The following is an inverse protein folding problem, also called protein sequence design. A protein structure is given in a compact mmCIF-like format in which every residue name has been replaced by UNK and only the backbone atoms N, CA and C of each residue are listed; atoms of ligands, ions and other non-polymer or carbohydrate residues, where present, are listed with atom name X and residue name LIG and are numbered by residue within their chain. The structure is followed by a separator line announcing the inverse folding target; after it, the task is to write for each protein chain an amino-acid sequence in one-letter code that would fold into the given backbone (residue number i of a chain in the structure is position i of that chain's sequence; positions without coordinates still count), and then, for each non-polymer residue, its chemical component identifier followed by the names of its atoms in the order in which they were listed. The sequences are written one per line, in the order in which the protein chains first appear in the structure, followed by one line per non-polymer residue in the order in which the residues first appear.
data_IF_654358656054
#
_entry.id   IF_654358656054
#
_cell.length_a   1.000
_cell.length_b   1.000
_cell.length_c   1.000
_cell.angle_alpha   90.00
_cell.angle_beta   90.00
_cell.angle_gamma   90.00
#
_symmetry.space_group_name_H-M   'P 1'
#
loop_
_entity.id
_entity.type
_entity.pdbx_description
1 polymer ?
#
# COMPACT_ATOMS: atom_id res chain seq x y z
N UNK A 1 -7.90 -17.60 -18.57
CA UNK A 1 -8.73 -17.09 -17.81
C UNK A 1 -8.67 -15.77 -17.89
N UNK A 2 -7.70 -15.04 -17.61
CA UNK A 2 -7.73 -13.49 -17.65
C UNK A 2 -7.92 -13.19 -19.03
N UNK A 3 -7.50 -13.78 -19.94
CA UNK A 3 -7.18 -13.07 -21.76
C UNK A 3 -8.80 -13.02 -21.82
N UNK A 4 -9.64 -14.23 -21.16
CA UNK A 4 -11.08 -14.44 -21.84
C UNK A 4 -12.22 -13.65 -21.23
N UNK A 5 -12.08 -12.99 -19.74
CA UNK A 5 -12.73 -11.49 -19.36
C UNK A 5 -12.39 -10.79 -20.40
N UNK A 6 -10.80 -10.65 -20.50
CA UNK A 6 -10.63 -9.04 -21.10
C UNK A 6 -11.50 -9.26 -22.79
N UNK A 7 -11.24 -10.16 -23.27
CA UNK A 7 -11.99 -10.79 -24.96
C UNK A 7 -13.54 -10.47 -24.95
N UNK A 8 -14.51 -10.69 -23.41
CA UNK A 8 -15.98 -10.82 -23.24
C UNK A 8 -16.08 -9.56 -23.17
N UNK A 9 -15.23 -8.62 -22.23
CA UNK A 9 -15.33 -7.16 -22.08
C UNK A 9 -15.19 -6.05 -23.44
N UNK A 10 -14.38 -6.42 -24.71
CA UNK A 10 -14.38 -5.85 -25.55
C UNK A 10 -15.37 -6.08 -26.69
N UNK A 11 -16.39 -7.40 -26.43
CA UNK A 11 -17.18 -7.62 -27.22
C UNK A 11 -18.71 -7.00 -26.97
N UNK A 12 -18.71 -6.29 -25.74
CA UNK A 12 -19.98 -5.88 -24.87
C UNK A 12 -19.73 -4.56 -25.39
N UNK A 13 -18.25 -3.69 -26.02
CA UNK A 13 -18.57 -2.22 -26.51
C UNK A 13 -19.47 -2.27 -27.76
N UNK A 14 -19.14 -3.43 -28.53
CA UNK A 14 -20.15 -3.44 -29.67
C UNK A 14 -21.48 -3.50 -29.87
N UNK A 15 -22.65 -3.81 -28.98
CA UNK A 15 -24.09 -3.85 -28.65
C UNK A 15 -24.47 -2.03 -28.75
N UNK A 16 -24.48 -1.83 -29.95
CA UNK A 16 -25.65 -0.89 -30.34
C UNK A 16 -25.51 0.63 -29.51
N UNK A 17 -25.14 2.11 -29.70
CA UNK A 17 -25.89 3.06 -29.49
C UNK A 17 -26.94 3.15 -29.06
N UNK A 18 -27.98 2.73 -29.02
CA UNK A 18 -29.25 2.60 -28.74
C UNK A 18 -29.63 2.31 -27.05
N UNK A 19 -30.72 3.44 -26.92
CA UNK A 19 -30.76 3.13 -25.40
C UNK A 19 -32.34 3.52 -25.42
N UNK A 20 -32.94 2.39 -24.60
CA UNK A 20 -34.05 1.99 -24.57
C UNK A 20 -34.85 2.56 -23.26
N UNK A 21 -35.86 3.11 -23.16
CA UNK A 21 -36.56 4.64 -22.74
C UNK A 21 -37.83 3.67 -22.37
N UNK A 22 -38.48 3.61 -21.27
CA UNK A 22 -39.89 3.49 -20.78
C UNK A 22 -40.49 4.53 -20.86
N UNK A 23 -41.72 4.82 -21.92
CA UNK A 23 -42.64 5.98 -21.72
C UNK A 23 -43.89 5.61 -21.87
N UNK A 24 -44.62 5.85 -20.81
CA UNK A 24 -46.06 5.36 -20.81
C UNK A 24 -46.18 3.81 -20.82
N UNK A 25 -45.46 2.77 -19.89
CA UNK A 25 -45.70 1.30 -19.98
C UNK A 25 -44.90 1.12 -21.62
N UNK A 26 -44.63 1.72 -22.68
CA UNK A 26 -44.18 1.09 -23.96
C UNK A 26 -42.46 2.31 -24.04
N UNK A 27 -41.83 0.28 -24.31
CA UNK A 27 -40.24 1.17 -24.47
C UNK A 27 -40.37 1.13 -25.53
N UNK A 28 -39.00 2.17 -26.35
CA UNK A 28 -38.97 3.14 -26.79
C UNK A 28 -37.21 3.29 -27.42
N UNK A 29 -36.53 2.43 -28.96
CA UNK A 29 -35.55 2.61 -28.95
C UNK A 29 -35.04 4.84 -29.53
N UNK A 30 -34.12 5.38 -28.88
CA UNK A 30 -33.44 6.11 -29.77
C UNK A 30 -32.48 6.13 -30.76
N UNK A 31 -32.72 6.77 -31.90
CA UNK A 31 -31.08 6.50 -32.65
C UNK A 31 -31.07 7.76 -33.48
N UNK A 32 -30.43 8.83 -32.75
CA UNK A 32 -30.19 9.84 -33.30
C UNK A 32 -31.45 10.44 -33.31
N UNK A 33 -32.14 11.00 -34.35
CA UNK A 33 -33.19 11.91 -34.28
C UNK A 33 -34.67 10.69 -34.50
N UNK A 34 -34.24 9.52 -34.65
CA UNK A 34 -35.39 8.71 -34.90
C UNK A 34 -36.13 7.91 -33.48
N UNK A 35 -37.09 7.95 -33.20
CA UNK A 35 -37.66 6.79 -32.51
C UNK A 35 -38.14 5.75 -33.12
N UNK A 36 -37.79 4.52 -32.75
CA UNK A 36 -38.40 3.23 -32.54
C UNK A 36 -38.75 2.90 -31.72
N UNK A 37 -40.28 1.57 -31.93
CA UNK A 37 -40.71 0.92 -31.35
C UNK A 37 -40.78 -0.70 -32.30
N UNK A 38 -40.44 -1.50 -31.54
CA UNK A 38 -39.68 -2.89 -31.70
C UNK A 38 -39.49 -3.30 -33.02
N UNK A 39 -38.50 -2.01 -33.24
CA UNK A 39 -37.75 -2.24 -34.68
C UNK A 39 -38.00 -0.93 -35.83
N UNK A 40 -39.47 -0.44 -35.39
CA UNK A 40 -40.07 0.34 -36.46
C UNK A 40 -40.38 1.42 -35.96
N UNK A 41 -39.58 2.68 -36.73
CA UNK A 41 -39.53 4.43 -36.90
C UNK A 41 -41.08 4.40 -36.26
N UNK A 42 -41.44 4.97 -35.61
CA UNK A 42 -42.47 6.27 -35.22
C UNK A 42 -42.87 7.36 -34.93
N UNK A 43 -41.84 7.79 -35.23
CA UNK A 43 -41.63 9.26 -35.18
C UNK A 43 -42.54 9.90 -35.71
N UNK A 44 -42.80 9.78 -36.63
CA UNK A 44 -43.64 10.66 -37.51
C UNK A 44 -45.11 10.37 -37.21
N UNK A 45 -45.88 9.35 -36.20
CA UNK A 45 -46.80 8.48 -35.53
C UNK A 45 -47.06 9.29 -34.53
N UNK A 46 -45.92 9.50 -33.55
CA UNK A 46 -46.07 10.29 -32.47
C UNK A 46 -46.09 11.84 -32.07
N UNK A 47 -47.04 11.86 -31.35
CA UNK A 47 -47.60 14.00 -31.57
C UNK A 47 -46.06 14.22 -30.69
N UNK A 48 -45.93 15.57 -30.96
CA UNK A 48 -44.59 16.52 -31.10
C UNK A 48 -44.16 16.52 -29.38
N UNK A 49 -45.55 16.46 -28.60
CA UNK A 49 -45.32 16.74 -26.85
C UNK A 49 -44.43 15.00 -26.40
N UNK A 50 -44.91 14.10 -26.88
CA UNK A 50 -44.78 12.89 -26.84
C UNK A 50 -43.20 12.62 -27.48
N UNK A 51 -43.12 12.92 -28.52
CA UNK A 51 -41.34 13.13 -29.53
C UNK A 51 -40.67 13.65 -28.05
N UNK A 52 -41.07 15.05 -27.48
CA UNK A 52 -40.23 15.41 -26.65
C UNK A 52 -40.11 15.50 -25.14
N UNK A 53 -41.09 14.98 -24.71
CA UNK A 53 -40.96 13.91 -23.26
C UNK A 53 -39.90 12.54 -23.57
N UNK A 54 -40.43 11.93 -24.64
CA UNK A 54 -39.26 10.88 -24.65
C UNK A 54 -37.66 11.17 -24.78
N UNK A 55 -37.51 11.79 -25.97
CA UNK A 55 -36.29 12.68 -25.80
C UNK A 55 -35.46 13.19 -24.71
N UNK A 56 -36.57 14.43 -23.92
CA UNK A 56 -36.25 14.59 -22.40
C UNK A 56 -36.00 13.90 -21.51
N UNK A 57 -36.75 12.46 -21.58
CA UNK A 57 -36.26 11.47 -20.28
C UNK A 57 -34.64 10.57 -20.82
N UNK A 58 -34.80 10.59 -22.18
CA UNK A 58 -33.60 10.20 -22.75
C UNK A 58 -32.23 11.15 -22.54
N UNK A 59 -32.52 12.23 -22.55
CA UNK A 59 -31.34 13.03 -21.85
C UNK A 59 -30.97 13.49 -20.58
N UNK A 60 -31.98 12.93 -19.83
CA UNK A 60 -32.06 13.12 -18.34
C UNK A 60 -31.27 11.60 -17.63
N UNK A 61 -31.53 10.48 -18.81
CA UNK A 61 -31.34 9.15 -17.79
C UNK A 61 -29.68 9.29 -18.68
N UNK A 62 -29.12 9.87 -20.16
CA UNK A 62 -28.19 9.93 -20.42
C UNK A 62 -27.33 10.97 -18.85
N UNK A 63 -27.31 12.05 -18.88
CA UNK A 63 -26.68 12.28 -17.78
C UNK A 63 -26.44 11.92 -16.85
N UNK A 64 -27.61 11.50 -16.13
CA UNK A 64 -27.44 10.78 -14.75
C UNK A 64 -26.44 9.45 -15.05
N UNK A 65 -26.43 8.67 -16.35
CA UNK A 65 -25.35 7.39 -16.12
C UNK A 65 -24.26 7.97 -16.99
N UNK A 66 -23.60 9.14 -17.31
CA UNK A 66 -22.64 9.86 -17.56
C UNK A 66 -22.03 10.79 -16.14
N UNK A 67 -23.29 10.69 -15.30
CA UNK A 67 -22.75 11.43 -14.14
C UNK A 67 -21.73 10.24 -13.31
N UNK A 68 -22.99 8.99 -13.11
CA UNK A 68 -22.70 7.90 -12.56
C UNK A 68 -21.48 7.36 -12.71
N UNK A 69 -21.02 7.13 -14.08
CA UNK A 69 -19.51 6.48 -14.36
C UNK A 69 -18.40 7.54 -14.07
N UNK A 70 -18.85 9.02 -14.24
CA UNK A 70 -17.90 10.11 -13.95
C UNK A 70 -17.44 10.05 -12.17
N UNK A 71 -18.67 9.83 -11.32
CA UNK A 71 -18.52 9.87 -9.80
C UNK A 71 -17.78 8.29 -9.45
N UNK A 72 -18.37 7.02 -10.31
CA UNK A 72 -17.58 6.09 -10.48
C UNK A 72 -15.92 5.98 -10.42
N UNK A 73 -15.74 6.57 -12.02
CA UNK A 73 -13.80 6.78 -11.67
C UNK A 73 -13.43 7.43 -10.94
N UNK A 74 -13.92 8.77 -10.00
CA UNK A 74 -13.26 9.69 -9.37
C UNK A 74 -13.05 8.63 -8.13
N UNK A 75 -13.98 7.87 -7.63
CA UNK A 75 -13.76 7.17 -6.32
C UNK A 75 -12.92 6.04 -6.84
N UNK A 76 -12.71 5.38 -7.72
CA UNK A 76 -12.17 4.34 -7.86
C UNK A 76 -10.35 5.10 -8.04
N UNK A 77 -10.36 5.83 -8.66
CA UNK A 77 -9.46 6.94 -8.38
C UNK A 77 -9.01 7.20 -7.15
N UNK A 78 -9.33 7.64 -6.13
CA UNK A 78 -9.62 8.00 -4.79
C UNK A 78 -9.15 6.86 -3.87
N UNK A 79 -9.92 5.34 -4.25
CA UNK A 79 -9.35 4.00 -3.61
C UNK A 79 -8.05 3.86 -4.17
N UNK A 80 -7.27 4.27 -5.35
CA UNK A 80 -6.10 3.85 -5.71
C UNK A 80 -5.16 4.88 -4.99
N UNK A 81 -5.21 6.12 -4.80
CA UNK A 81 -4.57 7.16 -4.14
C UNK A 81 -4.50 6.77 -2.67
N UNK A 82 -5.63 6.25 -1.82
CA UNK A 82 -5.49 5.49 -0.56
C UNK A 82 -4.74 4.23 -0.44
N UNK A 83 -5.01 3.87 -1.48
CA UNK A 83 -4.34 2.34 -1.00
C UNK A 83 -2.45 2.48 -1.44
N UNK A 84 -2.48 3.96 -2.35
CA UNK A 84 -0.71 4.03 -2.64
C UNK A 84 -0.05 4.70 -1.34
N UNK A 85 -1.02 5.46 -0.62
CA UNK A 85 -0.62 6.08 0.77
C UNK A 85 -0.53 5.32 1.99
N UNK A 86 -1.72 4.79 1.92
CA UNK A 86 -1.37 3.01 2.75
C UNK A 86 -0.34 2.30 2.38
N UNK A 87 0.31 1.89 1.68
CA UNK A 87 1.81 1.51 1.41
C UNK A 87 2.38 2.29 1.45
N UNK A 88 2.69 2.81 1.32
CA UNK A 88 3.74 4.30 1.70
C UNK A 88 3.91 4.08 2.88
N UNK A 89 2.86 4.28 4.05
CA UNK A 89 3.09 4.11 5.33
C UNK A 89 3.25 3.16 6.29
N UNK A 90 3.07 1.97 5.02
CA UNK A 90 3.38 0.79 6.09
C UNK A 90 4.77 0.80 5.87
N UNK A 91 5.04 0.99 4.94
CA UNK A 91 6.61 0.91 4.33
C UNK A 91 7.41 1.74 5.35
N UNK A 92 6.98 2.91 5.47
CA UNK A 92 8.13 3.75 6.67
C UNK A 92 8.32 3.13 7.39
N UNK A 93 6.69 3.44 8.60
CA UNK A 93 6.34 2.04 9.63
C UNK A 93 7.35 1.01 9.90
N UNK A 94 7.86 0.08 8.57
CA UNK A 94 8.45 -1.38 8.67
C UNK A 94 9.96 -0.97 8.85
N UNK A 95 10.31 0.30 7.39
CA UNK A 95 11.42 0.73 7.74
C UNK A 95 11.68 1.50 9.36
N UNK A 96 10.77 2.28 9.92
CA UNK A 96 11.16 3.06 11.00
C UNK A 96 11.67 1.72 12.39
N UNK A 97 10.66 0.45 11.93
CA UNK A 97 10.41 -0.47 13.21
C UNK A 97 11.84 -1.56 13.32
N UNK A 98 12.35 -1.54 11.61
CA UNK A 98 13.64 -2.43 11.94
C UNK A 98 15.11 -1.25 12.05
N UNK A 99 14.65 -0.12 11.75
CA UNK A 99 16.06 1.21 12.52
C UNK A 99 15.67 0.96 14.13
N UNK A 100 14.95 1.09 14.82
CA UNK A 100 14.83 0.56 15.81
C UNK A 100 14.81 -0.30 16.34
N UNK A 101 14.78 -1.83 15.58
CA UNK A 101 15.25 -2.81 16.21
C UNK A 101 16.85 -3.09 15.89
N UNK A 102 17.32 -2.92 15.41
CA UNK A 102 18.81 -2.72 15.22
C UNK A 102 19.65 -1.62 15.83
N UNK A 103 18.62 -0.75 16.42
CA UNK A 103 19.64 -0.02 17.35
C UNK A 103 19.31 -0.35 18.78
N UNK A 104 18.10 -1.12 19.20
CA UNK A 104 18.39 -1.84 20.67
C UNK A 104 18.95 -2.99 20.36
N UNK A 105 19.36 -3.99 19.54
CA UNK A 105 20.43 -4.92 19.12
C UNK A 105 21.31 -4.46 19.57
N UNK A 106 22.17 -3.41 18.78
CA UNK A 106 23.34 -2.62 18.68
C UNK A 106 23.37 -2.11 20.44
N UNK A 107 22.71 -1.71 20.83
CA UNK A 107 22.43 -1.26 22.42
C UNK A 107 22.92 -2.33 23.53
N UNK A 108 21.80 -3.26 23.24
CA UNK A 108 22.06 -4.53 23.99
C UNK A 108 23.05 -5.46 23.61
N UNK A 109 24.11 -5.22 22.48
CA UNK A 109 25.10 -5.95 22.69
C UNK A 109 26.21 -5.07 23.23
N UNK A 110 25.97 -4.25 23.01
CA UNK A 110 27.04 -2.86 23.67
C UNK A 110 27.06 -3.12 25.17
N UNK A 111 25.90 -3.20 25.63
CA UNK A 111 25.87 -3.35 27.30
C UNK A 111 26.12 -4.78 27.68
N UNK A 112 25.82 -5.65 26.94
CA UNK A 112 26.48 -6.99 27.33
C UNK A 112 28.01 -7.11 27.32
N UNK A 113 28.32 -6.33 26.19
CA UNK A 113 29.95 -6.62 25.90
C UNK A 113 30.70 -5.73 27.07
N UNK A 114 30.09 -4.58 27.59
CA UNK A 114 30.47 -3.29 28.12
C UNK A 114 30.58 -4.43 29.88
N UNK A 115 29.70 -4.96 30.15
CA UNK A 115 29.43 -5.42 31.31
C UNK A 115 30.20 -6.87 31.38
N UNK A 116 30.61 -7.66 30.45
CA UNK A 116 31.66 -8.83 30.79
C UNK A 116 32.88 -8.00 30.82
N UNK A 117 33.36 -6.93 30.07
CA UNK A 117 34.51 -6.11 30.30
C UNK A 117 34.83 -5.77 31.89
N UNK A 118 33.94 -5.42 32.30
CA UNK A 118 33.84 -4.92 33.91
C UNK A 118 34.42 -5.91 34.82
N UNK A 119 33.05 -6.65 34.66
CA UNK A 119 33.22 -8.23 35.17
C UNK A 119 34.91 -9.11 35.07
N UNK A 120 34.88 -8.84 33.99
CA UNK A 120 36.54 -9.42 33.64
C UNK A 120 37.82 -8.52 34.63
N UNK A 121 37.27 -7.43 34.33
CA UNK A 121 38.22 -5.73 34.99
C UNK A 121 38.55 -6.30 36.44
N UNK A 122 37.15 -6.15 37.24
CA UNK A 122 37.05 -6.27 38.59
C UNK A 122 37.42 -7.89 38.96
N UNK A 123 37.74 -8.72 38.29
CA UNK A 123 38.13 -10.71 38.82
C UNK A 123 39.50 -10.26 38.40
N UNK A 124 40.22 -9.30 37.67
CA UNK A 124 41.57 -9.30 37.54
C UNK A 124 41.67 -8.63 39.01
N UNK A 125 41.20 -7.55 39.06
CA UNK A 125 42.07 -6.65 40.21
C UNK A 125 41.82 -7.39 41.32
N UNK A 126 40.70 -8.35 41.29
CA UNK A 126 40.48 -8.45 42.74
C UNK A 126 41.60 -9.90 42.89
N UNK A 127 42.39 -10.79 41.97
CA UNK A 127 43.30 -11.46 42.18
C UNK A 127 44.46 -10.93 42.23
N UNK A 128 44.83 -9.98 40.97
CA UNK A 128 45.96 -8.93 41.68
C UNK A 128 46.07 -8.43 43.05
N UNK A 129 45.40 -7.85 43.40
CA UNK A 129 44.99 -7.72 45.21
C UNK A 129 45.62 -8.64 45.89
N UNK A 130 44.94 -10.43 45.60
CA UNK A 130 45.42 -11.65 46.52
C UNK A 130 46.37 -11.96 46.40
N UNK A 131 47.34 -11.29 45.43
CA UNK A 131 48.52 -11.91 44.44
C UNK A 131 48.62 -13.20 44.20
N UNK A 132 47.69 -13.73 43.55
CA UNK A 132 47.25 -14.89 42.99
C UNK A 132 47.60 -15.39 41.56
N UNK A 133 48.40 -14.29 40.89
CA UNK A 133 48.47 -14.51 39.82
C UNK A 133 49.97 -14.26 39.34
N UNK A 134 50.55 -15.73 38.55
CA UNK A 134 52.01 -15.64 37.94
C UNK A 134 52.17 -14.39 36.85
N UNK A 135 53.35 -14.41 36.90
CA UNK A 135 53.42 -13.29 35.56
C UNK A 135 53.26 -13.73 34.44
N UNK A 136 53.15 -15.06 33.83
CA UNK A 136 52.18 -15.67 33.10
C UNK A 136 50.63 -15.65 33.03
N UNK A 137 50.15 -15.50 33.75
CA UNK A 137 48.60 -15.25 33.99
C UNK A 137 48.04 -14.19 34.14
N UNK A 138 48.86 -13.65 34.73
CA UNK A 138 49.04 -11.48 34.58
C UNK A 138 49.03 -11.12 32.90
N UNK A 139 49.94 -11.48 32.22
CA UNK A 139 49.68 -11.60 30.71
C UNK A 139 48.55 -12.08 30.22
N UNK A 140 48.08 -13.47 30.25
CA UNK A 140 46.77 -13.60 29.78
C UNK A 140 45.95 -13.41 30.25
N UNK A 141 44.97 -12.32 31.46
CA UNK A 141 44.21 -11.70 32.12
C UNK A 141 44.34 -10.12 31.33
N UNK A 142 45.67 -9.61 31.50
CA UNK A 142 46.13 -8.55 30.47
C UNK A 142 44.89 -8.57 28.91
N UNK A 143 45.51 -9.70 27.98
CA UNK A 143 45.55 -9.77 27.11
C UNK A 143 43.39 -10.18 26.57
N UNK A 144 42.96 -10.91 28.05
CA UNK A 144 41.40 -11.35 28.06
C UNK A 144 40.79 -9.69 27.92
N UNK A 145 41.21 -8.77 28.85
CA UNK A 145 40.83 -7.82 29.27
C UNK A 145 40.59 -6.92 27.86
N UNK A 146 41.97 -6.62 27.26
CA UNK A 146 41.92 -6.46 26.09
C UNK A 146 41.12 -7.20 24.87
N UNK A 147 41.28 -7.98 24.87
CA UNK A 147 39.72 -8.25 23.92
C UNK A 147 38.71 -7.90 24.04
N UNK A 148 38.10 -7.93 25.32
CA UNK A 148 36.78 -7.29 25.63
C UNK A 148 37.07 -6.29 25.31
N UNK A 149 37.69 -5.33 25.74
CA UNK A 149 37.88 -4.02 25.34
C UNK A 149 37.19 -3.89 23.77
N UNK A 150 38.06 -4.44 23.06
CA UNK A 150 38.16 -3.99 21.22
C UNK A 150 36.58 -4.85 20.97
N UNK A 151 36.10 -6.05 21.95
CA UNK A 151 34.77 -5.99 21.43
C UNK A 151 33.72 -5.01 22.32
N UNK A 152 34.31 -4.43 23.41
CA UNK A 152 33.00 -3.36 23.64
C UNK A 152 33.20 -1.96 22.49
N UNK A 153 34.04 -2.08 21.93
CA UNK A 153 34.72 -0.47 21.13
C UNK A 153 33.80 -1.10 19.97
N UNK A 154 34.08 -2.47 19.33
CA UNK A 154 33.49 -2.83 18.14
C UNK A 154 32.10 -2.26 18.14
N UNK A 155 31.43 -2.60 19.30
CA UNK A 155 29.23 -2.88 19.38
C UNK A 155 29.79 -1.13 19.71
N UNK A 156 30.19 -0.84 20.30
CA UNK A 156 30.11 0.64 20.73
C UNK A 156 29.96 1.72 18.97
N UNK A 157 30.94 1.25 18.55
CA UNK A 157 31.10 1.66 16.90
C UNK A 157 29.53 1.62 16.17
N UNK A 158 29.38 0.04 16.07
CA UNK A 158 27.82 0.14 15.48
C UNK A 158 26.90 0.42 15.91
N UNK A 159 26.56 1.07 17.82
CA UNK A 159 25.66 1.89 17.80
C UNK A 159 25.48 2.64 17.32
N UNK A 160 26.34 3.98 17.08
CA UNK A 160 26.66 4.93 16.31
C UNK A 160 26.61 4.96 14.86
N UNK A 161 26.39 3.65 14.21
CA UNK A 161 26.55 3.50 12.82
C UNK A 161 24.99 3.44 12.47
N UNK A 162 23.78 3.62 13.56
CA UNK A 162 22.58 2.84 13.54
C UNK A 162 21.58 3.82 13.22
#
# INVERSE_FOLDING_TARGET
MKIWITLLLFCIGYLSNAQIIVHEGVSYELKGKSIFKDGKDVTQTLSAENQKAIRSNFEKSQKATKKLAKDQEAFEKKLKKNEKDLKKADKERKKSEKTLKQKQQAQDNFEKASKKMEETQEKYDKLKRKGKLSPKDEEKWIKKIENYKNDADKARKSMGKS
#
